data_IF_486095675528
#
_entry.id   IF_486095675528
#
_cell.length_a   1.000
_cell.length_b   1.000
_cell.length_c   1.000
_cell.angle_alpha   90.00
_cell.angle_beta   90.00
_cell.angle_gamma   90.00
#
_symmetry.space_group_name_H-M   'P 1'
#
loop_
_entity.id
_entity.type
_entity.pdbx_description
1 polymer ?
#
# COMPACT_ATOMS: atom_id res chain seq x y z
N UNK A 1 27.44 -6.57 -0.09
CA UNK A 1 26.22 -5.92 -1.15
C UNK A 1 25.50 -7.28 -1.97
N UNK A 2 24.88 -7.70 -0.67
CA UNK A 2 23.53 -8.72 -1.50
C UNK A 2 22.59 -8.58 -2.64
N UNK A 3 23.04 -8.60 -3.80
CA UNK A 3 22.20 -8.07 -4.95
C UNK A 3 20.96 -9.16 -4.81
N UNK A 4 19.87 -8.85 -5.02
CA UNK A 4 18.29 -9.48 -5.24
C UNK A 4 18.56 -9.58 -6.85
N UNK A 5 19.30 -11.00 -7.27
CA UNK A 5 19.23 -10.91 -8.46
C UNK A 5 18.46 -12.68 -8.49
N UNK A 6 17.38 -12.78 -9.04
CA UNK A 6 17.15 -14.02 -9.18
C UNK A 6 15.88 -14.33 -9.13
N UNK A 7 14.89 -13.65 -9.29
CA UNK A 7 13.60 -14.39 -9.35
C UNK A 7 12.83 -14.08 -10.45
N UNK A 8 13.14 -15.65 -11.19
CA UNK A 8 13.00 -15.87 -12.78
C UNK A 8 11.36 -16.80 -12.48
N UNK A 9 10.46 -16.36 -11.92
CA UNK A 9 9.75 -17.13 -12.39
C UNK A 9 8.69 -16.83 -13.45
N UNK A 10 8.86 -17.37 -14.56
CA UNK A 10 8.02 -17.24 -15.81
C UNK A 10 6.86 -16.79 -15.69
N UNK A 11 6.03 -16.01 -14.24
CA UNK A 11 4.79 -15.67 -14.04
C UNK A 11 5.10 -14.34 -13.71
N UNK A 12 4.82 -13.14 -14.27
CA UNK A 12 4.90 -11.77 -14.27
C UNK A 12 4.52 -11.57 -12.87
N UNK A 13 5.40 -11.31 -11.76
CA UNK A 13 5.15 -10.33 -10.92
C UNK A 13 4.48 -9.13 -10.67
N UNK A 14 2.92 -9.09 -10.34
CA UNK A 14 2.29 -7.90 -10.50
C UNK A 14 2.26 -7.64 -9.11
N UNK A 15 2.47 -7.81 -8.38
CA UNK A 15 1.92 -7.09 -6.67
C UNK A 15 3.52 -7.49 -5.95
N UNK A 16 3.38 -6.96 -4.35
CA UNK A 16 4.32 -7.42 -3.84
C UNK A 16 3.96 -8.75 -3.00
N UNK A 17 4.77 -9.64 -2.59
CA UNK A 17 5.32 -10.69 -2.48
C UNK A 17 4.86 -10.58 -1.05
N UNK A 18 4.04 -11.19 -0.20
CA UNK A 18 3.90 -11.59 1.59
C UNK A 18 5.47 -12.19 2.08
N UNK A 19 6.15 -11.61 3.00
CA UNK A 19 7.36 -12.50 3.77
C UNK A 19 7.00 -14.34 3.29
N UNK A 20 5.79 -15.05 4.12
CA UNK A 20 5.25 -16.42 4.22
C UNK A 20 5.00 -17.19 2.41
N UNK A 21 4.57 -16.19 1.26
CA UNK A 21 4.86 -16.70 0.39
C UNK A 21 6.27 -17.26 0.02
N UNK A 22 7.00 -16.34 0.11
CA UNK A 22 8.94 -16.95 -0.25
C UNK A 22 8.60 -18.55 0.42
N UNK A 23 8.30 -18.70 1.41
CA UNK A 23 8.22 -20.20 2.21
C UNK A 23 7.51 -20.94 1.14
N UNK A 24 6.00 -20.88 0.70
CA UNK A 24 5.33 -21.45 -0.13
C UNK A 24 6.08 -21.76 -1.20
N UNK A 25 7.05 -20.53 -2.18
CA UNK A 25 7.47 -20.85 -3.03
C UNK A 25 8.67 -21.74 -3.10
N UNK A 26 9.26 -21.64 -2.22
CA UNK A 26 10.91 -21.82 -2.20
C UNK A 26 11.24 -22.57 -1.15
N UNK A 27 10.14 -23.58 -0.33
CA UNK A 27 10.31 -24.62 0.87
C UNK A 27 11.15 -23.83 1.77
N UNK A 28 12.28 -24.72 2.00
CA UNK A 28 13.46 -24.53 3.26
C UNK A 28 14.21 -22.97 2.84
N UNK A 29 14.25 -23.18 1.77
CA UNK A 29 15.13 -21.57 1.20
C UNK A 29 14.56 -20.42 0.95
N UNK A 30 13.34 -20.50 0.90
CA UNK A 30 12.48 -19.58 1.61
C UNK A 30 12.23 -19.28 2.57
N UNK A 31 12.31 -20.25 3.55
CA UNK A 31 12.81 -19.76 4.90
C UNK A 31 13.41 -19.37 5.06
N UNK A 32 14.73 -19.95 5.03
CA UNK A 32 16.00 -18.72 5.57
C UNK A 32 16.08 -17.47 4.78
N UNK A 33 15.59 -17.41 3.98
CA UNK A 33 15.26 -15.92 3.09
C UNK A 33 14.49 -15.23 4.12
N UNK A 34 13.04 -15.86 4.37
CA UNK A 34 12.20 -14.86 5.37
C UNK A 34 12.92 -14.91 7.28
N UNK A 35 13.26 -15.77 7.37
CA UNK A 35 14.46 -15.33 8.67
C UNK A 35 15.37 -14.54 8.57
N UNK A 36 16.13 -14.42 7.40
CA UNK A 36 17.35 -13.52 7.48
C UNK A 36 16.89 -12.04 7.31
N UNK A 37 15.61 -12.55 6.20
CA UNK A 37 15.32 -10.83 6.48
C UNK A 37 14.57 -10.45 7.98
N UNK A 38 13.70 -11.02 8.77
CA UNK A 38 13.58 -10.90 9.87
C UNK A 38 14.94 -10.36 10.84
N UNK A 39 16.09 -11.10 10.80
CA UNK A 39 17.05 -10.82 11.33
C UNK A 39 17.45 -9.24 11.33
N UNK A 40 17.59 -8.81 9.52
CA UNK A 40 17.59 -7.57 9.01
C UNK A 40 17.07 -6.44 9.88
N UNK A 41 15.66 -6.58 10.02
CA UNK A 41 14.75 -5.47 10.69
C UNK A 41 15.07 -6.25 12.13
N UNK A 42 15.13 -6.68 12.67
CA UNK A 42 15.55 -7.11 14.12
C UNK A 42 17.03 -6.04 14.48
N UNK A 43 17.99 -6.31 13.56
CA UNK A 43 19.23 -5.54 13.64
C UNK A 43 18.90 -4.14 13.69
N UNK A 44 18.25 -3.75 12.53
CA UNK A 44 17.84 -2.28 12.58
C UNK A 44 16.90 -1.85 13.52
N UNK A 45 16.48 -2.09 14.24
CA UNK A 45 15.32 -2.12 15.70
C UNK A 45 16.26 -2.17 16.57
N UNK A 46 17.13 -2.59 16.96
CA UNK A 46 18.29 -2.66 17.59
C UNK A 46 18.83 -1.61 17.69
N UNK A 47 19.17 -1.06 16.40
CA UNK A 47 20.41 0.36 16.74
C UNK A 47 21.50 -0.24 15.95
N UNK A 48 21.68 -1.29 15.46
CA UNK A 48 23.22 -1.98 14.92
C UNK A 48 23.00 -2.04 13.80
N UNK A 49 21.81 -1.86 13.06
CA UNK A 49 22.06 -2.12 11.39
C UNK A 49 23.26 -0.82 10.39
N UNK A 50 24.28 -1.61 9.71
CA UNK A 50 24.92 -0.63 9.18
C UNK A 50 23.95 -0.48 7.74
N UNK A 51 22.94 -0.31 7.11
CA UNK A 51 22.03 0.26 6.45
C UNK A 51 20.88 0.53 6.62
N UNK A 52 19.98 1.68 5.80
CA UNK A 52 18.76 1.49 6.50
C UNK A 52 17.81 0.77 5.47
N UNK A 53 16.69 0.07 6.57
CA UNK A 53 15.70 -0.57 6.07
C UNK A 53 14.37 -0.13 6.07
N UNK A 54 13.74 0.09 4.90
CA UNK A 54 12.63 0.76 4.34
C UNK A 54 11.49 -0.61 4.49
N UNK A 55 10.91 0.33 6.01
CA UNK A 55 9.23 -0.30 6.55
C UNK A 55 8.58 0.46 6.01
N UNK A 56 7.50 -0.18 5.49
CA UNK A 56 6.03 0.25 5.56
C UNK A 56 5.06 0.06 5.80
N UNK A 57 3.85 0.59 6.19
CA UNK A 57 3.27 0.53 7.13
C UNK A 57 1.99 -0.09 5.95
N UNK A 58 1.48 -1.92 6.44
CA UNK A 58 0.37 -2.22 5.47
C UNK A 58 -1.39 -1.46 6.29
N UNK A 59 -1.50 -0.81 5.15
CA UNK A 59 -3.23 -0.13 5.46
C UNK A 59 -4.25 -1.52 5.37
N UNK A 60 -4.91 -1.50 6.00
CA UNK A 60 -6.60 -2.10 5.94
C UNK A 60 -7.51 -2.17 4.92
N UNK A 61 -6.84 -1.81 3.37
CA UNK A 61 -7.66 -0.42 2.96
C UNK A 61 -8.53 -1.49 1.54
N UNK A 62 -9.49 -1.30 0.92
CA UNK A 62 -10.40 -1.93 0.05
C UNK A 62 -11.19 -0.74 -0.50
N UNK A 63 -11.55 -1.21 -2.43
CA UNK A 63 -10.80 -2.14 -2.90
C UNK A 63 -9.26 -1.35 -2.92
N UNK A 64 -8.32 -2.84 -3.56
CA UNK A 64 -7.26 -2.22 -4.01
C UNK A 64 -7.46 -1.44 -5.73
N UNK A 65 -7.08 -0.35 -5.72
CA UNK A 65 -7.01 0.59 -6.48
C UNK A 65 -5.56 0.87 -7.60
N UNK A 66 -5.46 0.62 -8.54
CA UNK A 66 -4.90 0.68 -9.41
C UNK A 66 -5.34 2.08 -10.13
N UNK A 67 -3.91 3.27 -10.27
CA UNK A 67 -4.00 4.56 -11.11
C UNK A 67 -2.86 5.31 -11.71
N UNK A 68 -2.91 5.56 -12.73
CA UNK A 68 -1.91 5.88 -13.65
C UNK A 68 -2.01 6.54 -14.86
N UNK A 69 -1.01 6.79 -15.32
CA UNK A 69 -1.00 7.03 -16.96
C UNK A 69 -0.70 5.91 -17.60
N UNK A 70 -1.31 5.21 -19.27
CA UNK A 70 -1.18 4.25 -19.22
C UNK A 70 0.20 4.34 -20.15
N UNK A 71 1.07 3.38 -20.47
CA UNK A 71 2.35 3.98 -20.76
C UNK A 71 1.89 3.93 -22.54
N UNK A 72 1.29 3.55 -23.15
CA UNK A 72 0.71 3.15 -24.52
C UNK A 72 -0.04 4.43 -25.15
N UNK A 73 -0.74 5.02 -24.24
CA UNK A 73 -1.54 6.31 -24.85
C UNK A 73 -1.58 7.49 -24.08
N UNK A 74 -0.91 7.83 -23.07
CA UNK A 74 -0.55 8.53 -22.05
C UNK A 74 -1.95 9.24 -21.56
N UNK A 75 -3.16 8.22 -21.49
CA UNK A 75 -4.57 8.47 -21.16
C UNK A 75 -4.65 8.15 -19.60
N UNK A 76 -4.86 8.73 -18.53
CA UNK A 76 -5.26 8.54 -17.32
C UNK A 76 -6.34 7.51 -17.12
N UNK A 77 -5.93 6.76 -16.18
CA UNK A 77 -7.36 5.74 -15.94
C UNK A 77 -7.03 5.09 -14.55
N UNK A 78 -8.44 4.78 -14.17
CA UNK A 78 -8.25 4.02 -12.89
C UNK A 78 -8.53 2.36 -13.68
N UNK A 79 -8.32 1.39 -12.03
CA UNK A 79 -9.02 0.14 -11.93
C UNK A 79 -8.51 -0.87 -10.65
N UNK A 80 -9.51 -1.77 -10.54
CA UNK A 80 -8.74 -3.09 -9.65
C UNK A 80 -7.69 -3.52 -10.22
N UNK A 81 -7.38 -4.58 -9.42
CA UNK A 81 -6.02 -5.85 -9.74
C UNK A 81 -6.68 -5.61 -11.47
N UNK A 82 -7.42 -5.89 -11.50
CA UNK A 82 -8.29 -6.75 -12.68
C UNK A 82 -7.81 -5.86 -13.88
N UNK A 83 -6.97 -4.79 -14.08
CA UNK A 83 -6.73 -4.18 -14.93
C UNK A 83 -4.98 -5.47 -15.60
N UNK A 84 -4.90 -5.97 -14.62
CA UNK A 84 -3.63 -6.90 -15.02
C UNK A 84 -4.42 -8.60 -15.82
N UNK A 85 -5.60 -8.52 -15.51
CA UNK A 85 -6.12 -10.05 -16.04
C UNK A 85 -6.01 -10.34 -17.70
N UNK A 86 -5.97 -11.47 -17.97
CA UNK A 86 -5.71 -11.33 -19.43
C UNK A 86 -6.52 -10.69 -20.24
N UNK A 87 -7.86 -10.42 -20.05
CA UNK A 87 -8.70 -9.39 -20.93
C UNK A 87 -8.84 -8.10 -19.45
N UNK A 88 -7.51 -6.88 -20.15
CA UNK A 88 -7.83 -5.99 -18.74
C UNK A 88 -8.97 -5.04 -18.73
N UNK A 89 -9.47 -5.06 -17.50
CA UNK A 89 -10.37 -4.03 -17.73
C UNK A 89 -9.70 -2.10 -16.65
N UNK A 90 -9.34 -1.53 -18.12
CA UNK A 90 -8.66 -0.27 -17.92
C UNK A 90 -10.03 0.76 -18.05
N UNK A 91 -9.96 1.80 -17.09
CA UNK A 91 -11.36 2.96 -17.06
C UNK A 91 -10.51 3.68 -17.32
N UNK A 92 -11.10 4.97 -18.58
CA UNK A 92 -10.33 6.41 -18.84
C UNK A 92 -11.09 7.23 -18.79
N UNK A 93 -12.81 5.90 -18.60
CA UNK A 93 -14.63 7.40 -18.60
C UNK A 93 -15.23 6.98 -17.52
N UNK A 94 -16.10 7.21 -16.86
CA UNK A 94 -17.07 7.01 -16.81
C UNK A 94 -18.05 5.43 -17.26
N UNK A 95 -18.26 5.67 -18.42
CA UNK A 95 -18.90 4.63 -19.13
C UNK A 95 -18.01 3.31 -19.33
N UNK A 96 -16.44 3.40 -19.59
CA UNK A 96 -15.44 2.74 -19.61
C UNK A 96 -15.85 1.28 -18.06
N UNK A 97 -15.63 2.66 -17.02
CA UNK A 97 -16.65 2.01 -15.27
C UNK A 97 -17.72 0.81 -15.28
N UNK A 98 -18.76 1.58 -15.90
CA UNK A 98 -19.84 1.18 -15.80
C UNK A 98 -20.26 0.19 -17.04
N UNK A 99 -18.75 -0.32 -18.21
CA UNK A 99 -19.14 -1.50 -18.65
C UNK A 99 -19.17 -2.49 -17.83
N UNK A 100 -17.47 -2.19 -17.15
CA UNK A 100 -16.66 -3.07 -16.60
C UNK A 100 -16.56 -3.63 -15.37
N UNK A 101 -17.58 -2.96 -14.67
CA UNK A 101 -17.63 -2.41 -12.96
C UNK A 101 -18.99 -2.54 -12.48
N UNK A 102 -19.16 -2.93 -11.55
CA UNK A 102 -21.39 -2.74 -11.20
C UNK A 102 -21.18 -2.31 -9.71
N UNK A 103 -22.07 -2.08 -9.36
CA UNK A 103 -22.61 -1.84 -7.50
C UNK A 103 -21.47 -0.99 -7.59
N UNK A 104 -21.04 -1.24 -6.12
CA UNK A 104 -20.14 -0.23 -4.75
C UNK A 104 -18.79 0.09 -5.63
N UNK A 105 -18.45 -0.86 -6.21
CA UNK A 105 -16.98 -0.52 -6.77
C UNK A 105 -17.07 0.07 -7.96
N UNK A 106 -18.11 0.21 -8.50
CA UNK A 106 -18.17 1.30 -9.71
C UNK A 106 -18.12 2.77 -9.26
N UNK A 107 -18.92 2.75 -8.23
CA UNK A 107 -18.95 4.26 -7.47
C UNK A 107 -17.78 4.60 -6.70
N UNK A 108 -17.25 3.77 -6.28
CA UNK A 108 -15.47 3.69 -5.66
C UNK A 108 -15.04 4.32 -6.54
N UNK A 109 -14.63 3.62 -7.73
CA UNK A 109 -13.69 4.19 -9.46
C UNK A 109 -14.02 5.26 -9.92
N UNK A 110 -15.56 5.49 -9.61
CA UNK A 110 -15.86 6.98 -10.16
C UNK A 110 -15.20 8.20 -9.31
N UNK A 111 -15.57 8.26 -8.23
CA UNK A 111 -14.53 9.07 -7.27
C UNK A 111 -13.10 8.95 -7.57
N UNK A 112 -12.60 7.63 -7.30
CA UNK A 112 -11.63 7.69 -7.98
C UNK A 112 -11.20 8.33 -9.10
N UNK A 113 -11.49 8.14 -10.38
CA UNK A 113 -11.15 8.46 -11.27
C UNK A 113 -11.22 9.87 -11.49
N UNK A 114 -12.13 10.48 -11.06
CA UNK A 114 -12.84 12.18 -10.97
C UNK A 114 -11.58 12.85 -9.80
N UNK A 115 -10.93 12.37 -8.58
CA UNK A 115 -10.55 13.14 -7.87
C UNK A 115 -9.16 12.48 -8.25
N UNK A 116 -8.46 11.65 -8.69
CA UNK A 116 -7.13 11.13 -8.72
C UNK A 116 -6.39 11.67 -9.67
N UNK A 117 -7.07 11.93 -10.96
CA UNK A 117 -7.23 12.64 -12.12
C UNK A 117 -6.25 14.27 -11.80
N UNK A 118 -6.84 14.67 -10.98
CA UNK A 118 -6.48 16.30 -10.71
C UNK A 118 -5.38 16.35 -10.03
N UNK A 119 -4.76 15.44 -9.39
CA UNK A 119 -3.76 15.22 -8.56
C UNK A 119 -2.27 15.44 -9.64
N UNK A 120 -2.84 15.12 -11.01
CA UNK A 120 -1.19 15.12 -11.82
C UNK A 120 -0.41 14.10 -11.96
N UNK A 121 -1.07 12.80 -11.38
CA UNK A 121 0.00 11.69 -11.09
C UNK A 121 0.60 11.46 -12.64
N UNK A 122 1.64 10.85 -12.75
CA UNK A 122 2.64 11.08 -14.22
C UNK A 122 2.93 9.31 -14.02
N UNK A 123 3.17 8.47 -13.16
CA UNK A 123 3.43 7.05 -12.97
C UNK A 123 2.03 6.43 -12.76
N UNK A 124 2.64 4.92 -13.02
CA UNK A 124 1.23 3.90 -12.45
C UNK A 124 1.52 3.28 -10.77
N UNK A 125 0.46 3.43 -9.70
CA UNK A 125 0.63 3.10 -8.61
C UNK A 125 -0.50 2.04 -8.41
N UNK A 126 -0.37 1.16 -7.67
CA UNK A 126 -1.15 0.77 -6.55
C UNK A 126 -1.49 0.72 -5.39
N UNK A 127 -2.57 0.83 -5.00
CA UNK A 127 -2.88 1.31 -3.44
C UNK A 127 -4.57 0.82 -3.13
N UNK A 128 -4.57 1.04 -1.75
CA UNK A 128 -5.68 0.56 -1.05
C UNK A 128 -6.76 1.98 -0.25
N UNK A 129 -7.74 1.92 -1.30
CA UNK A 129 -9.14 2.73 -0.94
C UNK A 129 -9.33 2.52 0.80
N UNK A 130 -9.09 3.96 1.05
CA UNK A 130 -9.38 4.28 2.53
C UNK A 130 -10.80 4.81 3.13
N UNK A 131 -11.50 5.55 1.76
CA UNK A 131 -12.84 5.64 2.13
C UNK A 131 -12.84 6.80 0.82
N UNK A 132 -13.93 7.08 1.08
CA UNK A 132 -15.47 7.84 -0.05
C UNK A 132 -15.86 8.44 0.59
N UNK A 133 -16.38 9.90 0.29
CA UNK A 133 -16.74 11.13 1.48
C UNK A 133 -18.35 10.41 2.11
N UNK A 134 -18.71 9.26 1.64
CA UNK A 134 -20.07 8.55 2.14
C UNK A 134 -19.65 7.42 3.39
N UNK A 135 -18.24 7.16 3.22
CA UNK A 135 -17.77 6.09 4.47
C UNK A 135 -17.06 6.58 5.24
N UNK A 136 -17.24 8.10 5.87
CA UNK A 136 -16.73 8.41 7.39
C UNK A 136 -17.84 9.44 7.81
N UNK A 137 -17.83 9.00 9.14
CA UNK A 137 -18.93 9.11 10.13
C UNK A 137 -18.02 10.10 10.82
N UNK A 138 -18.78 10.34 11.84
CA UNK A 138 -18.54 11.21 13.49
C UNK A 138 -18.91 10.58 14.07
N UNK A 139 -18.16 10.05 15.56
CA UNK A 139 -18.80 8.70 16.48
C UNK A 139 -18.05 10.10 17.91
N UNK A 140 -18.40 9.42 19.12
CA UNK A 140 -18.23 9.64 19.88
C UNK A 140 -17.21 8.67 21.01
N UNK A 141 -15.57 8.23 20.87
CA UNK A 141 -15.06 7.30 21.45
C UNK A 141 -14.52 7.52 22.53
N UNK A 142 -15.04 6.92 23.58
CA UNK A 142 -13.77 7.72 24.91
C UNK A 142 -13.87 9.17 25.37
N UNK A 143 -15.11 9.93 24.84
CA UNK A 143 -15.42 10.90 25.46
C UNK A 143 -14.96 12.06 24.20
N UNK A 144 -14.43 11.78 23.35
CA UNK A 144 -14.04 12.25 21.96
C UNK A 144 -14.49 12.22 21.04
N UNK A 145 -14.76 13.10 20.00
CA UNK A 145 -15.41 12.94 18.78
C UNK A 145 -13.87 12.79 17.97
N UNK A 146 -14.37 11.51 17.04
CA UNK A 146 -13.42 10.66 16.23
C UNK A 146 -14.51 11.51 14.93
N UNK A 147 -13.90 11.60 13.75
CA UNK A 147 -13.86 11.14 12.48
C UNK A 147 -13.64 9.53 12.66
N UNK A 148 -14.30 8.66 11.70
CA UNK A 148 -14.38 7.13 11.35
C UNK A 148 -14.72 6.53 10.23
N UNK A 149 -13.83 5.78 9.86
CA UNK A 149 -13.90 4.94 8.35
C UNK A 149 -13.15 3.75 8.43
N UNK A 150 -13.99 2.82 7.83
CA UNK A 150 -13.70 1.21 7.67
C UNK A 150 -13.93 0.81 6.65
N UNK A 151 -12.21 0.75 6.25
CA UNK A 151 -12.37 0.62 4.64
C UNK A 151 -12.38 -1.15 4.70
N UNK A 152 -12.22 -1.38 5.49
CA UNK A 152 -12.05 -3.24 4.91
C UNK A 152 -12.62 -3.83 6.66
N UNK A 153 -11.91 -4.22 7.72
CA UNK A 153 -12.03 -5.24 8.76
C UNK A 153 -11.63 -4.58 9.68
N UNK A 154 -10.58 -3.16 9.90
CA UNK A 154 -10.23 -2.19 10.69
C UNK A 154 -10.63 -1.04 10.27
N UNK A 155 -11.02 -0.61 11.40
CA UNK A 155 -11.69 0.82 12.07
C UNK A 155 -10.54 1.62 12.33
N UNK A 156 -10.48 2.64 11.62
CA UNK A 156 -9.77 3.94 11.91
C UNK A 156 -10.43 5.45 12.36
N UNK A 157 -10.10 5.73 13.50
CA UNK A 157 -10.62 6.81 14.80
C UNK A 157 -9.54 7.82 14.31
N UNK A 158 -9.87 9.31 13.91
CA UNK A 158 -9.09 10.25 14.29
C UNK A 158 -9.75 11.24 14.78
N UNK A 159 -8.77 12.14 15.69
CA UNK A 159 -9.49 13.19 16.56
C UNK A 159 -10.17 14.49 15.46
N UNK A 160 -11.27 15.00 15.74
CA UNK A 160 -11.79 15.60 14.89
C UNK A 160 -10.39 17.12 14.63
N UNK A 161 -10.89 17.01 16.07
CA UNK A 161 -9.83 18.27 16.45
C UNK A 161 -8.53 18.47 15.72
N UNK A 162 -7.77 17.19 15.65
CA UNK A 162 -6.75 17.24 14.95
C UNK A 162 -6.36 17.98 13.79
N UNK A 163 -4.78 18.53 13.11
CA UNK A 163 -4.67 18.74 11.77
C UNK A 163 -4.93 17.70 10.56
N UNK A 164 -4.79 16.18 11.04
CA UNK A 164 -5.38 15.14 10.63
C UNK A 164 -6.70 15.03 10.34
N UNK A 165 -7.90 15.11 11.32
CA UNK A 165 -8.56 15.04 11.51
C UNK A 165 -9.99 15.94 10.32
N UNK A 166 -9.29 17.10 10.66
CA UNK A 166 -9.58 18.06 9.11
C UNK A 166 -9.04 17.99 8.13
N UNK A 167 -7.92 17.50 7.77
CA UNK A 167 -7.37 16.87 6.22
C UNK A 167 -8.79 15.85 5.87
N UNK A 168 -8.75 15.01 6.73
CA UNK A 168 -9.79 13.95 6.75
C UNK A 168 -11.45 14.40 6.24
N UNK A 169 -11.68 14.98 7.01
CA UNK A 169 -13.02 15.81 7.07
C UNK A 169 -13.34 16.52 5.45
N UNK A 170 -12.52 17.04 5.21
CA UNK A 170 -12.43 17.98 3.82
C UNK A 170 -12.13 17.14 2.41
N UNK A 171 -11.59 15.91 2.66
CA UNK A 171 -11.69 14.76 1.69
C UNK A 171 -12.47 14.43 1.15
N UNK A 172 -12.57 14.05 -0.05
CA UNK A 172 -13.46 13.12 -0.70
C UNK A 172 -13.12 12.29 -0.80
N UNK A 173 -12.00 11.03 -1.50
CA UNK A 173 -11.35 10.10 -1.43
C UNK A 173 -10.12 10.35 -0.37
N UNK A 174 -10.03 9.19 0.23
CA UNK A 174 -8.55 8.53 1.05
C UNK A 174 -8.70 7.64 0.72
N UNK A 175 -7.24 7.65 0.67
CA UNK A 175 -6.17 6.23 -0.32
C UNK A 175 -5.38 6.30 0.28
N UNK A 176 -4.04 5.15 -0.03
CA UNK A 176 -2.93 5.26 -0.06
C UNK A 176 -2.35 4.32 -0.95
N UNK A 177 -0.84 4.95 -1.42
CA UNK A 177 -0.23 3.96 -2.68
C UNK A 177 1.12 3.64 -1.89
N UNK A 178 0.92 2.27 -2.29
CA UNK A 178 2.50 1.65 -1.49
C UNK A 178 2.95 0.47 -2.99
N UNK A 179 2.40 0.81 -3.80
CA UNK A 179 3.15 -0.16 -5.12
C UNK A 179 3.17 0.90 -6.49
N UNK A 180 4.41 0.80 -7.31
CA UNK A 180 4.96 1.74 -7.95
C UNK A 180 4.98 0.88 -8.98
N UNK A 181 4.52 0.81 -10.08
CA UNK A 181 4.70 -0.21 -11.56
C UNK A 181 5.54 0.96 -12.70
N UNK A 182 6.52 0.06 -13.50
CA UNK A 182 7.33 0.13 -14.86
C UNK A 182 7.23 -0.12 -15.94
N UNK A 183 7.60 -0.40 -16.79
CA UNK A 183 7.26 -0.65 -18.26
C UNK A 183 6.68 0.46 -19.15
N UNK A 184 7.27 0.04 -20.58
CA UNK A 184 6.15 0.39 -21.40
C UNK A 184 5.32 0.09 -21.92
N UNK A 185 4.54 -0.80 -21.78
CA UNK A 185 3.13 -1.52 -21.84
C UNK A 185 2.53 -1.71 -21.09
N UNK A 186 1.35 -1.96 -20.80
CA UNK A 186 0.54 -2.52 -19.61
C UNK A 186 0.57 -4.00 -19.21
N UNK A 187 0.90 -4.55 -20.48
CA UNK A 187 1.85 -6.33 -20.44
C UNK A 187 2.97 -6.03 -19.86
N UNK A 188 3.60 -5.38 -20.12
CA UNK A 188 5.45 -5.26 -19.25
C UNK A 188 5.69 -4.64 -18.16
N UNK A 189 3.78 -4.08 -17.44
CA UNK A 189 4.60 -3.64 -15.79
C UNK A 189 5.11 -4.77 -15.23
N UNK A 190 6.33 -3.91 -14.54
CA UNK A 190 6.56 -4.49 -13.04
C UNK A 190 6.49 -3.88 -12.47
N UNK A 191 5.93 -4.58 -10.80
CA UNK A 191 5.90 -3.68 -9.72
C UNK A 191 7.47 -3.45 -9.06
N UNK A 192 7.13 -2.71 -8.29
CA UNK A 192 8.24 -1.93 -6.83
C UNK A 192 7.66 -1.34 -5.89
N UNK A 193 7.98 -1.69 -4.61
CA UNK A 193 8.11 -0.84 -3.32
C UNK A 193 7.93 0.75 -4.02
N UNK A 194 7.17 1.72 -3.91
CA UNK A 194 6.84 2.94 -4.00
C UNK A 194 5.84 4.11 -3.41
N UNK A 195 6.12 4.81 -3.19
CA UNK A 195 5.11 5.78 -2.91
C UNK A 195 4.78 6.85 -4.07
N UNK A 196 3.74 7.95 -4.09
CA UNK A 196 3.71 8.77 -5.29
C UNK A 196 3.87 10.08 -5.12
N UNK A 197 5.08 10.43 -5.78
CA UNK A 197 5.67 11.40 -6.05
C UNK A 197 5.13 12.33 -7.00
N UNK A 198 4.20 13.36 -6.62
CA UNK A 198 3.64 14.75 -6.81
C UNK A 198 2.87 15.53 -6.36
N UNK A 199 2.24 16.38 -6.52
CA UNK A 199 1.64 17.57 -6.34
C UNK A 199 0.52 17.09 -5.29
N UNK A 200 0.87 16.75 -4.17
CA UNK A 200 0.11 16.61 -2.65
C UNK A 200 -1.17 17.85 -2.38
N UNK A 201 -1.06 18.84 -2.41
CA UNK A 201 -1.45 19.99 -2.27
C UNK A 201 -3.55 19.71 -2.70
N UNK A 202 -3.95 18.57 -3.30
CA UNK A 202 -5.60 18.68 -3.08
C UNK A 202 -6.25 18.55 -2.16
N UNK A 203 -6.89 19.41 -1.44
CA UNK A 203 -7.85 19.50 0.08
C UNK A 203 -8.79 18.19 -0.27
N UNK A 204 -9.34 17.89 -1.62
CA UNK A 204 -10.16 16.85 -1.67
C UNK A 204 -9.55 15.37 -1.92
N UNK A 205 -8.33 14.78 -1.99
CA UNK A 205 -7.84 13.97 -1.56
C UNK A 205 -6.67 13.67 -0.62
N UNK A 206 -7.36 13.12 0.68
CA UNK A 206 -6.20 12.12 1.53
C UNK A 206 -5.34 11.20 0.77
N UNK A 207 -4.25 11.16 0.84
CA UNK A 207 -3.21 10.46 0.41
C UNK A 207 -2.27 9.89 1.97
N UNK A 208 -2.55 9.16 2.12
CA UNK A 208 -2.00 8.40 3.62
C UNK A 208 -0.46 7.79 2.53
N UNK A 209 0.41 8.04 3.93
CA UNK A 209 1.63 7.48 3.40
C UNK A 209 1.53 5.97 3.73
N UNK A 210 2.29 5.18 3.02
CA UNK A 210 2.36 3.83 2.99
C UNK A 210 4.02 3.68 3.57
N UNK A 211 4.66 4.85 3.73
CA UNK A 211 6.13 4.69 4.14
C UNK A 211 6.35 5.32 5.62
N UNK A 212 7.15 4.50 6.10
CA UNK A 212 7.30 4.90 7.79
C UNK A 212 8.75 5.23 7.63
N UNK A 213 9.46 6.52 8.11
CA UNK A 213 10.45 6.81 8.14
C UNK A 213 10.41 7.33 9.42
N UNK A 214 11.74 6.98 10.15
CA UNK A 214 11.65 6.70 11.52
C UNK A 214 12.85 7.97 11.51
N UNK A 215 12.57 9.39 11.67
CA UNK A 215 13.69 10.36 11.75
C UNK A 215 14.02 10.70 12.66
N UNK A 216 13.58 10.08 14.02
CA UNK A 216 14.16 10.62 15.40
C UNK A 216 15.23 9.33 16.06
N UNK A 217 15.21 8.41 15.22
CA UNK A 217 16.48 7.05 15.60
C UNK A 217 15.79 6.42 16.91
N UNK A 218 14.65 6.95 17.45
CA UNK A 218 13.76 6.33 18.46
C UNK A 218 13.07 5.54 18.54
N UNK A 219 13.01 4.57 17.44
CA UNK A 219 12.04 3.19 17.23
C UNK A 219 12.92 2.26 17.55
N UNK A 220 13.28 1.87 18.44
CA UNK A 220 14.57 1.19 18.49
C UNK A 220 13.25 0.09 19.78
N UNK A 221 13.94 -0.99 19.73
CA UNK A 221 13.22 -2.30 20.57
C UNK A 221 13.80 -2.07 21.89
N UNK A 222 12.96 -2.02 22.91
CA UNK A 222 13.93 -2.57 24.12
C UNK A 222 14.26 -3.77 24.58
N UNK A 223 14.71 -3.58 25.76
CA UNK A 223 15.86 -5.11 25.83
C UNK A 223 14.80 -5.85 25.96
N UNK A 224 13.48 -6.16 26.71
CA UNK A 224 12.56 -7.18 26.84
C UNK A 224 11.93 -7.53 25.15
N UNK A 225 11.52 -6.40 24.13
CA UNK A 225 11.24 -6.63 23.23
C UNK A 225 12.23 -7.36 21.92
N UNK A 226 13.25 -6.91 22.31
CA UNK A 226 14.27 -7.81 21.49
C UNK A 226 14.64 -8.93 21.71
N UNK A 227 14.43 -9.37 23.10
CA UNK A 227 15.11 -10.71 23.71
C UNK A 227 13.59 -11.85 23.22
N UNK A 228 12.42 -11.01 23.58
CA UNK A 228 11.15 -11.78 22.58
C UNK A 228 11.42 -11.95 21.15
N UNK A 229 11.41 -10.86 20.27
CA UNK A 229 11.94 -11.33 19.13
C UNK A 229 13.06 -12.03 18.69
N UNK A 230 14.02 -12.23 19.22
CA UNK A 230 15.18 -13.19 19.16
C UNK A 230 14.96 -14.70 19.33
N UNK A 231 13.79 -14.83 20.70
CA UNK A 231 13.25 -16.20 21.42
C UNK A 231 12.32 -16.27 19.56
N UNK A 232 11.45 -15.58 19.06
CA UNK A 232 10.85 -16.49 17.92
C UNK A 232 11.69 -16.36 16.50
N UNK A 233 12.80 -15.54 16.04
CA UNK A 233 13.80 -16.46 15.30
C UNK A 233 14.17 -17.53 15.02
N UNK A 234 14.44 -17.20 16.83
CA UNK A 234 15.46 -19.10 17.10
C UNK A 234 14.09 -19.84 16.67
N UNK A 235 13.14 -20.38 17.30
CA UNK A 235 11.97 -20.82 17.32
C UNK A 235 11.69 -21.17 15.67
N UNK A 236 11.46 -20.07 14.42
CA UNK A 236 11.39 -20.26 13.30
C UNK A 236 12.56 -21.07 12.26
N UNK A 237 14.07 -20.36 13.19
CA UNK A 237 15.44 -21.21 12.21
C UNK A 237 14.39 -22.82 12.48
N UNK A 238 14.76 -22.80 14.18
CA UNK A 238 14.51 -24.69 14.21
C UNK A 238 12.96 -25.18 13.91
N UNK A 239 12.33 -24.39 13.00
CA UNK A 239 11.46 -25.52 12.13
C UNK A 239 11.91 -25.51 10.91
N UNK A 240 12.77 -24.97 10.08
CA UNK A 240 13.52 -24.78 9.00
C UNK A 240 14.43 -26.08 8.87
#
# INVERSE_FOLDING_TARGET
MFSFKGFITTEKNTHLEHLEDDIINRGSDGGRNAVSFLKSVRNMLAGSASGRVNMSVKWDGAPAIVAGRNPENGKFFVGTKSVFNKTPKINYTPGDIASNHSGPVAQKLNVCLKELKRLGITGIYQGDLLFTKGDTKVANIDGERMITFTPNTITYAVPVSSALGRKISRARLGIVFHTYYTGKTMSSLGAGFGTVSGKTGSTAVYLASAGYTDTSGSSTFTSGELSRFDGLIRMAEGSL
#
